data_IF_031024581361
#
_entry.id   IF_031024581361
#
_cell.length_a   1.000
_cell.length_b   1.000
_cell.length_c   1.000
_cell.angle_alpha   90.00
_cell.angle_beta   90.00
_cell.angle_gamma   90.00
#
_symmetry.space_group_name_H-M   'P 1'
#
loop_
_entity.id
_entity.type
_entity.pdbx_description
1 polymer ?
#
# COMPACT_ATOMS: atom_id res chain seq x y z
N UNK A 1 0.91 -19.20 -19.07
CA UNK A 1 0.97 -18.26 -17.91
C UNK A 1 0.92 -18.46 -16.65
N UNK A 2 1.79 -18.90 -16.04
CA UNK A 2 1.53 -19.85 -14.59
C UNK A 2 1.00 -18.77 -13.73
N UNK A 3 -0.01 -19.00 -13.22
CA UNK A 3 -1.19 -17.93 -12.68
C UNK A 3 -0.50 -17.24 -11.17
N UNK A 4 0.53 -18.84 -10.47
CA UNK A 4 1.65 -18.29 -9.69
C UNK A 4 2.25 -17.16 -10.02
N UNK A 5 3.55 -17.12 -11.08
CA UNK A 5 4.02 -15.79 -11.43
C UNK A 5 3.46 -14.80 -11.51
N UNK A 6 1.84 -14.57 -12.08
CA UNK A 6 1.55 -13.70 -12.18
C UNK A 6 1.21 -12.86 -10.51
N UNK A 7 0.71 -13.84 -9.96
CA UNK A 7 0.33 -13.16 -8.44
C UNK A 7 1.54 -12.36 -7.54
N UNK A 8 2.77 -13.27 -8.21
CA UNK A 8 3.88 -13.01 -7.31
C UNK A 8 4.69 -11.77 -7.94
N UNK A 9 4.63 -11.47 -9.08
CA UNK A 9 5.05 -9.95 -10.33
C UNK A 9 3.79 -9.07 -9.42
N UNK A 10 2.41 -9.31 -8.68
CA UNK A 10 1.68 -8.30 -8.53
C UNK A 10 2.03 -7.97 -7.21
N UNK A 11 2.10 -8.92 -6.31
CA UNK A 11 2.80 -8.53 -5.26
C UNK A 11 3.81 -7.58 -4.96
N UNK A 12 5.23 -7.75 -6.30
CA UNK A 12 6.41 -6.87 -5.97
C UNK A 12 6.19 -6.02 -6.65
N UNK A 13 5.02 -5.44 -7.66
CA UNK A 13 4.47 -4.14 -7.88
C UNK A 13 4.01 -3.25 -6.94
N UNK A 14 2.90 -4.20 -6.13
CA UNK A 14 2.24 -3.70 -5.58
C UNK A 14 2.90 -2.97 -4.29
N UNK A 15 4.28 -3.96 -3.81
CA UNK A 15 4.77 -3.56 -2.60
C UNK A 15 6.18 -2.01 -3.17
N UNK A 16 6.09 -2.16 -4.86
CA UNK A 16 6.52 -1.05 -5.31
C UNK A 16 5.91 0.24 -4.80
N UNK A 17 4.62 -0.22 -5.50
CA UNK A 17 4.26 0.93 -5.22
C UNK A 17 3.24 1.46 -3.99
N UNK A 18 3.38 0.85 -2.77
CA UNK A 18 3.11 1.38 -1.64
C UNK A 18 4.56 1.59 -1.09
N UNK A 19 6.50 1.39 -1.65
CA UNK A 19 7.17 2.22 -1.23
C UNK A 19 7.69 3.76 -1.68
N UNK A 20 6.78 3.74 -2.90
CA UNK A 20 6.72 4.61 -3.97
C UNK A 20 5.71 5.70 -3.33
N UNK A 21 4.49 5.36 -2.82
CA UNK A 21 3.49 6.29 -2.43
C UNK A 21 3.76 6.58 -1.07
N UNK A 22 4.38 6.17 -0.08
CA UNK A 22 4.87 6.50 1.11
C UNK A 22 6.51 7.06 1.44
N UNK A 23 7.05 7.40 0.59
CA UNK A 23 8.44 8.37 0.03
C UNK A 23 7.51 9.40 -0.65
N UNK A 24 6.50 9.73 -1.43
CA UNK A 24 5.86 10.71 -2.14
C UNK A 24 4.83 11.51 -0.57
N UNK A 25 4.17 10.64 -0.12
CA UNK A 25 3.32 10.90 1.43
C UNK A 25 4.71 12.06 2.12
N UNK A 26 5.59 11.12 2.55
CA UNK A 26 6.56 11.51 3.70
C UNK A 26 6.92 13.07 3.09
N UNK A 27 7.20 12.89 1.65
CA UNK A 27 8.08 14.27 1.13
C UNK A 27 6.73 15.36 0.96
N UNK A 28 5.89 14.78 1.05
CA UNK A 28 4.82 16.25 1.06
C UNK A 28 4.27 16.73 1.93
N UNK A 29 4.28 15.97 2.92
CA UNK A 29 4.17 15.98 4.84
C UNK A 29 5.17 16.71 5.14
N UNK A 30 6.35 16.41 5.07
CA UNK A 30 7.89 17.58 5.36
C UNK A 30 7.99 18.75 4.79
N UNK A 31 7.31 18.88 3.71
CA UNK A 31 6.97 20.14 2.77
C UNK A 31 5.84 20.67 3.59
N UNK A 32 4.94 20.64 3.62
CA UNK A 32 3.71 21.10 4.53
C UNK A 32 3.84 21.40 5.87
N UNK A 33 4.77 20.45 6.83
CA UNK A 33 5.28 20.81 7.84
C UNK A 33 6.57 21.71 8.03
N UNK A 34 7.10 21.67 7.03
CA UNK A 34 8.75 22.62 7.45
C UNK A 34 8.13 23.75 6.73
N UNK A 35 6.89 24.33 6.08
CA UNK A 35 6.44 25.91 5.31
C UNK A 35 5.34 26.29 6.68
N UNK A 36 4.51 25.52 7.25
CA UNK A 36 3.56 26.07 8.31
C UNK A 36 3.83 25.57 9.62
N UNK A 37 4.14 24.76 10.10
CA UNK A 37 4.55 24.28 11.42
C UNK A 37 5.90 24.22 11.70
N UNK A 38 6.84 24.01 11.31
CA UNK A 38 8.54 24.11 12.16
C UNK A 38 9.24 25.33 12.39
N UNK A 39 8.66 26.63 11.42
CA UNK A 39 8.72 28.04 12.37
C UNK A 39 8.25 28.18 13.52
N UNK A 40 7.24 27.37 13.84
CA UNK A 40 6.60 27.88 14.97
C UNK A 40 6.85 27.16 15.90
N UNK A 41 8.16 26.60 15.93
CA UNK A 41 7.78 25.12 16.90
C UNK A 41 9.26 25.46 16.96
N UNK A 42 9.57 25.04 18.87
CA UNK A 42 11.09 24.80 19.43
C UNK A 42 11.62 23.68 18.83
N UNK A 43 13.09 24.00 18.33
CA UNK A 43 13.96 23.11 17.73
C UNK A 43 14.20 21.53 17.69
N UNK A 44 14.16 21.02 19.52
CA UNK A 44 14.01 20.36 20.19
C UNK A 44 12.90 19.34 19.69
N UNK A 45 10.95 19.82 19.25
CA UNK A 45 10.07 19.38 19.20
C UNK A 45 10.57 19.28 17.59
N UNK A 46 10.59 19.65 16.98
CA UNK A 46 11.39 19.83 15.62
C UNK A 46 11.79 18.29 15.35
N UNK A 47 12.96 17.65 15.93
CA UNK A 47 13.07 16.62 15.81
C UNK A 47 12.70 15.38 15.61
N UNK A 48 11.55 15.39 17.36
CA UNK A 48 10.39 14.71 17.53
C UNK A 48 9.45 14.15 16.31
N UNK A 49 8.68 15.53 16.03
CA UNK A 49 7.58 15.59 14.48
C UNK A 49 8.47 15.20 12.92
N UNK A 50 9.63 14.63 13.45
CA UNK A 50 10.09 14.11 11.85
C UNK A 50 9.64 12.80 12.18
N UNK A 51 10.00 12.10 13.21
CA UNK A 51 9.20 10.50 13.66
C UNK A 51 7.82 10.55 13.64
N UNK A 52 7.05 11.62 14.14
CA UNK A 52 5.76 11.57 14.21
C UNK A 52 5.22 11.73 12.90
N UNK A 53 5.46 12.72 11.78
CA UNK A 53 5.55 12.90 10.35
C UNK A 53 5.84 11.45 9.45
N UNK A 54 6.95 10.46 9.67
CA UNK A 54 7.55 9.31 9.09
C UNK A 54 6.23 7.70 9.57
N UNK A 55 5.55 8.05 11.04
CA UNK A 55 4.46 7.31 11.45
C UNK A 55 3.34 7.82 10.44
N UNK A 56 2.85 8.94 9.98
CA UNK A 56 1.87 9.39 9.79
C UNK A 56 1.77 8.71 8.14
N UNK A 57 2.73 9.40 7.37
CA UNK A 57 3.27 9.09 6.38
C UNK A 57 2.56 7.29 6.15
N UNK A 58 3.26 6.70 6.69
CA UNK A 58 3.24 5.08 6.75
C UNK A 58 1.49 4.86 6.81
N UNK A 59 0.83 5.09 8.01
CA UNK A 59 -0.54 5.05 8.20
C UNK A 59 -1.27 5.78 7.14
N UNK A 60 -1.04 6.81 6.29
CA UNK A 60 -1.45 7.70 5.37
C UNK A 60 -1.42 6.51 4.07
N UNK A 61 -0.41 6.25 4.15
CA UNK A 61 -0.13 5.32 2.83
C UNK A 61 -1.01 4.20 2.57
N UNK A 62 -0.90 3.61 3.87
CA UNK A 62 -1.92 2.35 3.98
C UNK A 62 -3.76 2.95 3.84
N UNK A 63 -4.22 3.32 4.28
CA UNK A 63 -5.10 3.96 4.04
C UNK A 63 -5.75 4.38 2.06
N UNK A 64 -4.48 5.22 1.89
CA UNK A 64 -4.68 5.64 0.01
C UNK A 64 -4.65 4.24 -0.26
N UNK A 65 -3.48 3.51 -0.10
CA UNK A 65 -3.55 2.52 -0.89
C UNK A 65 -4.69 0.92 -0.70
N UNK A 66 -5.70 1.34 -0.02
CA UNK A 66 -6.50 0.28 0.32
C UNK A 66 -7.37 0.99 -0.47
N UNK A 67 -7.83 2.57 -0.50
CA UNK A 67 -9.00 2.80 -1.33
C UNK A 67 -8.74 2.67 -3.08
N UNK A 68 -7.26 3.16 -2.96
CA UNK A 68 -6.58 2.61 -4.30
C UNK A 68 -7.35 1.58 -5.25
N UNK A 69 -6.51 0.65 -4.12
CA UNK A 69 -6.93 -0.75 -4.78
C UNK A 69 -8.13 -1.47 -4.50
N UNK A 70 -9.49 -0.87 -3.62
CA UNK A 70 -10.57 -1.22 -3.47
C UNK A 70 -11.28 -0.34 -5.25
N UNK A 71 -10.77 0.88 -5.34
CA UNK A 71 -11.00 1.34 -6.98
C UNK A 71 -10.54 0.62 -8.03
N UNK A 72 -9.32 -0.02 -8.14
CA UNK A 72 -8.68 -0.77 -9.24
C UNK A 72 -9.39 -2.53 -9.32
N UNK A 73 -9.79 -2.87 -8.02
CA UNK A 73 -10.92 -3.96 -7.83
C UNK A 73 -11.67 -3.84 -8.41
N UNK A 74 -12.77 -2.92 -8.47
CA UNK A 74 -13.82 -2.38 -9.17
C UNK A 74 -13.34 -2.41 -10.28
N UNK A 75 -12.47 -1.43 -11.19
CA UNK A 75 -12.26 -1.18 -12.83
C UNK A 75 -11.46 -2.57 -13.64
N UNK A 76 -10.92 -3.00 -12.90
CA UNK A 76 -10.15 -4.08 -13.79
C UNK A 76 -10.41 -5.58 -12.36
N UNK A 77 -10.66 -6.83 -13.53
CA UNK A 77 -11.14 -7.88 -13.15
C UNK A 77 -9.61 -8.66 -12.80
N UNK A 78 -9.15 -8.35 -11.48
CA UNK A 78 -8.34 -8.86 -10.98
C UNK A 78 -8.21 -10.29 -10.79
N UNK A 79 -9.26 -10.57 -10.18
CA UNK A 79 -9.43 -12.35 -10.73
C UNK A 79 -9.69 -12.99 -11.97
N UNK A 80 -9.61 -12.34 -12.96
CA UNK A 80 -8.75 -13.33 -13.89
C UNK A 80 -7.25 -13.48 -14.02
N UNK A 81 -6.55 -12.81 -13.56
CA UNK A 81 -4.86 -12.52 -13.69
C UNK A 81 -3.94 -13.14 -12.39
N UNK A 82 -5.28 -13.70 -10.78
CA UNK A 82 -4.44 -14.22 -9.65
C UNK A 82 -5.00 -15.52 -9.57
N UNK A 83 -4.50 -16.29 -9.71
CA UNK A 83 -4.14 -17.83 -8.64
C UNK A 83 -4.24 -17.42 -7.24
N UNK A 84 -5.06 -18.46 -6.29
CA UNK A 84 -5.08 -18.28 -4.62
C UNK A 84 -3.36 -18.59 -4.17
N UNK A 85 -3.26 -17.39 -3.59
CA UNK A 85 -1.89 -17.04 -2.97
C UNK A 85 -1.58 -18.08 -1.61
N UNK A 86 -2.81 -18.46 -1.27
CA UNK A 86 -2.53 -18.94 0.03
C UNK A 86 -4.01 -19.96 0.40
N UNK A 87 -4.22 -21.21 -0.13
CA UNK A 87 -5.21 -21.89 -0.23
C UNK A 87 -5.45 -23.13 -1.39
N UNK A 88 -5.73 -24.17 -0.82
CA UNK A 88 -6.10 -25.21 -1.91
C UNK A 88 -6.75 -24.98 -2.79
N UNK A 89 -6.31 -25.43 -4.18
CA UNK A 89 -6.82 -25.97 -5.22
C UNK A 89 -8.35 -26.61 -5.30
N UNK A 90 -9.19 -25.57 -5.01
CA UNK A 90 -10.16 -26.32 -5.17
C UNK A 90 -10.63 -27.35 -5.82
N UNK A 91 -10.16 -29.19 -5.53
CA UNK A 91 -10.51 -29.59 -6.27
C UNK A 91 -10.89 -31.15 -5.35
N UNK A 92 -11.85 -30.79 -4.89
CA UNK A 92 -12.65 -31.64 -4.29
C UNK A 92 -13.93 -31.95 -4.79
N UNK A 93 -13.45 -33.16 -5.82
CA UNK A 93 -14.42 -33.54 -6.92
C UNK A 93 -15.78 -34.52 -6.07
N UNK A 94 -16.89 -33.98 -6.76
CA UNK A 94 -18.07 -34.25 -6.91
C UNK A 94 -18.34 -35.63 -6.05
N UNK A 95 -19.09 -35.50 -4.71
CA UNK A 95 -19.87 -36.95 -4.54
C UNK A 95 -20.84 -37.03 -6.09
N UNK A 96 -21.18 -38.31 -6.93
CA UNK A 96 -22.33 -38.35 -7.49
C UNK A 96 -23.57 -39.00 -6.31
N UNK A 97 -24.66 -38.55 -6.55
CA UNK A 97 -25.75 -39.15 -5.98
C UNK A 97 -26.11 -40.36 -6.84
#
# INVERSE_FOLDING_TARGET
MNKRVNTFLFILAATVVNILMMMVLFVLFLVVFARFVAPSLPPQVNQVMLMVLFLASVISTYLLYHRLMRWASRTYDLQKYFGPLFGKDGKGRRSPE
#
